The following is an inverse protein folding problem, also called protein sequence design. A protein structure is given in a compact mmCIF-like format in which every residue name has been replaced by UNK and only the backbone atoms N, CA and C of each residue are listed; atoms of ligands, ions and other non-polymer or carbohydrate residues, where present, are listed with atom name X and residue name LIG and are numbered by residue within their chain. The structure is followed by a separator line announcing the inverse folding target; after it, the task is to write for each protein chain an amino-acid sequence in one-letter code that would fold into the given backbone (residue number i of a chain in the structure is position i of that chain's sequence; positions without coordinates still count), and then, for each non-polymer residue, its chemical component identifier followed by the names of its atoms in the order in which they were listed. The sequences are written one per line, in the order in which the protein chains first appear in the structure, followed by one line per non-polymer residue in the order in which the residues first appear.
data_IF_827131307718
#
_entry.id   IF_827131307718
#
_cell.length_a   1.000
_cell.length_b   1.000
_cell.length_c   1.000
_cell.angle_alpha   90.00
_cell.angle_beta   90.00
_cell.angle_gamma   90.00
#
_symmetry.space_group_name_H-M   'P 1'
#
loop_
_entity.id
_entity.type
_entity.pdbx_description
1 polymer ?
#
# COMPACT_ATOMS: atom_id res chain seq x y z
N UNK A 1 -124.84 46.97 -22.82
CA UNK A 1 -125.18 48.38 -22.99
C UNK A 1 -123.73 49.23 -22.79
N UNK A 2 -122.83 50.19 -23.79
CA UNK A 2 -121.91 50.81 -23.48
C UNK A 2 -121.73 51.68 -22.98
N UNK A 3 -120.23 51.86 -22.35
CA UNK A 3 -119.22 52.70 -22.16
C UNK A 3 -119.25 53.90 -20.78
N UNK A 4 -118.27 54.86 -21.00
CA UNK A 4 -116.83 55.00 -20.35
C UNK A 4 -116.42 55.55 -19.22
N UNK A 5 -115.12 55.39 -19.16
CA UNK A 5 -114.52 56.81 -18.53
C UNK A 5 -113.13 56.26 -17.33
N UNK A 6 -112.29 56.91 -17.89
CA UNK A 6 -110.78 56.92 -17.60
C UNK A 6 -110.39 56.88 -16.02
N UNK A 7 -109.18 56.36 -15.42
CA UNK A 7 -108.04 57.45 -14.68
C UNK A 7 -106.76 56.02 -14.61
N UNK A 8 -105.84 56.85 -15.21
CA UNK A 8 -104.23 55.95 -15.17
C UNK A 8 -104.11 55.40 -13.89
N UNK A 9 -103.66 54.40 -13.45
CA UNK A 9 -102.93 53.98 -12.01
C UNK A 9 -102.31 52.25 -12.62
N UNK A 10 -100.98 52.73 -13.28
CA UNK A 10 -99.93 50.72 -13.45
C UNK A 10 -99.50 50.49 -11.95
N UNK A 11 -100.35 49.85 -11.17
CA UNK A 11 -99.92 49.25 -10.33
C UNK A 11 -98.27 49.01 -10.28
N UNK A 12 -97.70 49.62 -9.43
CA UNK A 12 -95.97 49.60 -9.12
C UNK A 12 -95.98 48.15 -8.71
N UNK A 13 -95.09 47.22 -9.47
CA UNK A 13 -95.04 45.45 -8.77
C UNK A 13 -93.74 46.01 -7.59
N UNK A 14 -94.10 44.77 -6.50
CA UNK A 14 -93.43 44.99 -5.50
C UNK A 14 -91.52 43.94 -5.99
N UNK A 15 -90.95 44.58 -6.92
CA UNK A 15 -89.79 44.29 -7.01
C UNK A 15 -88.42 44.59 -5.92
N UNK A 16 -88.47 45.57 -4.80
CA UNK A 16 -88.13 45.51 -3.87
C UNK A 16 -87.56 44.21 -3.16
N UNK A 17 -88.57 43.51 -2.50
CA UNK A 17 -88.21 42.33 -1.72
C UNK A 17 -87.29 41.28 -2.55
N UNK A 18 -87.69 40.64 -3.66
CA UNK A 18 -86.35 40.05 -4.60
C UNK A 18 -85.82 39.99 -4.40
N UNK A 19 -85.25 41.64 -5.25
CA UNK A 19 -84.00 42.32 -4.88
C UNK A 19 -82.86 42.05 -3.99
N UNK A 20 -83.74 42.46 -2.54
CA UNK A 20 -83.26 42.13 -1.43
C UNK A 20 -82.51 40.64 -0.98
N UNK A 21 -83.32 40.10 -1.52
CA UNK A 21 -83.29 38.40 -0.77
C UNK A 21 -82.09 38.01 -1.94
N UNK A 22 -82.46 38.25 -3.24
CA UNK A 22 -80.88 38.17 -4.20
C UNK A 22 -79.78 38.40 -4.04
N UNK A 23 -79.50 39.38 -3.25
CA UNK A 23 -78.76 40.37 -2.72
C UNK A 23 -78.22 39.40 -1.59
N UNK A 24 -79.14 39.17 -0.46
CA UNK A 24 -78.49 38.69 0.30
C UNK A 24 -78.07 36.76 0.00
N UNK A 25 -78.88 36.30 -0.61
CA UNK A 25 -78.37 35.15 -1.31
C UNK A 25 -76.86 34.98 -2.11
N UNK A 26 -76.47 36.20 -3.12
CA UNK A 26 -75.25 36.35 -3.38
C UNK A 26 -73.99 36.64 -2.18
N UNK A 27 -74.63 37.92 -1.39
CA UNK A 27 -73.40 37.81 -0.65
C UNK A 27 -72.90 36.33 0.20
N UNK A 28 -74.32 35.87 0.56
CA UNK A 28 -74.13 34.23 1.11
C UNK A 28 -73.22 33.65 0.30
N UNK A 29 -73.39 33.37 -0.87
CA UNK A 29 -72.48 32.92 -1.89
C UNK A 29 -71.14 33.46 -1.94
N UNK A 30 -71.18 34.44 -2.17
CA UNK A 30 -69.46 35.62 -2.07
C UNK A 30 -68.98 35.10 -0.74
N UNK A 31 -69.28 35.05 0.27
CA UNK A 31 -68.69 34.46 1.79
C UNK A 31 -68.48 33.47 1.70
N UNK A 32 -69.23 32.21 1.61
CA UNK A 32 -68.89 31.33 1.46
C UNK A 32 -67.69 30.82 0.47
N UNK A 33 -67.74 31.22 -0.53
CA UNK A 33 -66.61 31.05 -2.18
C UNK A 33 -65.51 31.87 -1.36
N UNK A 34 -65.53 32.98 -0.78
CA UNK A 34 -64.10 33.57 0.16
C UNK A 34 -64.02 32.55 1.31
N UNK A 35 -64.56 32.16 2.37
CA UNK A 35 -64.07 31.41 2.69
C UNK A 35 -63.27 29.81 2.63
N UNK A 36 -63.65 29.31 1.23
CA UNK A 36 -63.18 27.80 0.82
C UNK A 36 -62.21 28.41 0.39
N UNK A 37 -61.83 29.69 -0.38
CA UNK A 37 -60.35 30.17 -1.08
C UNK A 37 -59.35 30.31 0.26
N UNK A 38 -59.70 31.10 1.38
CA UNK A 38 -58.85 31.09 2.46
C UNK A 38 -58.75 29.74 3.08
N UNK A 39 -59.31 28.72 2.89
CA UNK A 39 -58.48 27.29 3.09
C UNK A 39 -58.04 26.96 2.33
N UNK A 40 -58.20 26.99 1.08
CA UNK A 40 -57.48 26.34 0.24
C UNK A 40 -56.34 27.19 -0.21
N UNK A 41 -55.66 28.64 0.49
CA UNK A 41 -54.95 29.18 0.67
C UNK A 41 -53.76 29.11 1.99
N UNK A 42 -54.52 28.76 2.48
CA UNK A 42 -54.35 28.03 3.83
C UNK A 42 -53.48 26.50 3.59
N UNK A 43 -53.84 26.04 3.04
CA UNK A 43 -53.44 24.73 2.56
C UNK A 43 -52.64 24.52 2.00
N UNK A 44 -52.43 25.26 0.55
CA UNK A 44 -51.73 25.16 0.10
C UNK A 44 -50.03 25.73 0.70
N UNK A 45 -50.59 26.99 1.94
CA UNK A 45 -49.18 27.57 2.32
C UNK A 45 -48.32 26.63 3.04
N UNK A 46 -49.21 25.66 3.94
CA UNK A 46 -48.96 24.66 4.48
C UNK A 46 -47.97 23.85 3.99
N UNK A 47 -48.67 23.36 2.75
CA UNK A 47 -48.04 22.33 2.09
C UNK A 47 -46.61 22.96 1.60
N UNK A 48 -46.46 23.88 1.39
CA UNK A 48 -45.12 24.76 0.93
C UNK A 48 -44.10 24.60 1.52
N UNK A 49 -44.83 25.23 2.48
CA UNK A 49 -43.42 25.41 4.44
C UNK A 49 -43.13 23.65 4.86
N UNK A 50 -44.36 22.60 3.86
CA UNK A 50 -44.00 21.41 4.53
C UNK A 50 -42.64 20.73 3.58
N UNK A 51 -43.40 21.17 2.36
CA UNK A 51 -41.74 20.80 0.86
C UNK A 51 -40.52 21.52 1.18
N UNK A 52 -40.78 22.97 2.37
CA UNK A 52 -39.62 23.60 2.09
C UNK A 52 -38.97 23.38 3.09
N UNK A 53 -39.30 22.40 3.90
CA UNK A 53 -38.75 21.94 5.03
C UNK A 53 -37.96 20.80 4.80
N UNK A 54 -38.66 19.95 3.92
CA UNK A 54 -38.53 18.26 3.31
C UNK A 54 -37.16 18.82 2.24
N UNK A 55 -36.99 19.98 1.62
CA UNK A 55 -36.38 20.38 1.11
C UNK A 55 -34.45 20.79 2.20
N UNK A 56 -34.92 21.53 2.66
CA UNK A 56 -33.44 21.56 4.00
C UNK A 56 -33.27 20.18 4.68
N UNK A 57 -33.96 19.18 5.27
CA UNK A 57 -33.87 18.25 6.01
C UNK A 57 -32.69 17.31 4.66
N UNK A 58 -33.25 17.29 3.21
CA UNK A 58 -32.84 16.80 2.32
C UNK A 58 -31.34 17.38 1.87
N UNK A 59 -31.17 18.02 1.52
CA UNK A 59 -30.11 19.40 1.72
C UNK A 59 -29.06 19.04 2.66
N UNK A 60 -29.44 19.14 4.01
CA UNK A 60 -28.58 18.46 5.39
C UNK A 60 -27.68 17.14 4.94
N UNK A 61 -28.92 16.19 5.05
CA UNK A 61 -28.70 14.59 4.77
C UNK A 61 -27.24 14.67 3.48
N UNK A 62 -27.99 15.22 2.23
CA UNK A 62 -26.89 15.37 1.03
C UNK A 62 -25.53 15.79 1.67
N UNK A 63 -25.43 16.70 2.35
CA UNK A 63 -24.23 17.51 2.55
C UNK A 63 -23.68 16.37 3.53
N UNK A 64 -24.17 15.94 4.46
CA UNK A 64 -23.25 15.06 5.78
C UNK A 64 -22.98 13.76 4.34
N UNK A 65 -23.83 13.12 3.74
CA UNK A 65 -23.38 12.09 2.80
C UNK A 65 -22.36 12.41 2.15
N UNK A 66 -21.83 14.21 1.57
CA UNK A 66 -21.05 13.87 0.36
C UNK A 66 -19.20 14.26 1.67
N UNK A 67 -20.01 14.36 2.56
CA UNK A 67 -18.68 14.43 3.53
C UNK A 67 -18.17 13.57 3.76
N UNK A 68 -18.93 12.83 4.35
CA UNK A 68 -18.23 10.70 4.24
C UNK A 68 -17.99 10.49 3.14
N UNK A 69 -18.45 11.10 2.03
CA UNK A 69 -17.82 10.55 1.22
C UNK A 69 -16.51 10.96 0.46
N UNK A 70 -16.44 12.11 0.64
CA UNK A 70 -14.92 12.98 0.58
C UNK A 70 -14.11 11.78 2.03
N UNK A 71 -14.19 12.03 2.77
CA UNK A 71 -13.47 11.63 3.79
C UNK A 71 -12.92 10.04 3.76
N UNK A 72 -13.79 9.15 3.44
CA UNK A 72 -13.64 8.08 3.30
C UNK A 72 -12.72 7.85 1.73
N UNK A 73 -12.89 8.80 0.92
CA UNK A 73 -12.14 8.85 -0.46
C UNK A 73 -10.61 8.96 -0.25
N UNK A 74 -10.21 10.32 1.15
CA UNK A 74 -9.59 10.68 1.30
C UNK A 74 -8.50 9.46 2.08
N UNK A 75 -9.19 8.71 2.88
CA UNK A 75 -8.79 7.36 3.63
C UNK A 75 -8.20 6.25 2.72
N UNK A 76 -8.71 6.17 1.45
CA UNK A 76 -8.91 4.76 0.52
C UNK A 76 -7.39 5.57 -0.41
N UNK A 77 -7.27 6.93 -0.81
CA UNK A 77 -6.08 7.65 -1.51
C UNK A 77 -5.11 7.18 -0.23
N UNK A 78 -5.20 7.24 0.98
CA UNK A 78 -3.71 6.83 1.62
C UNK A 78 -3.25 5.71 1.76
N UNK A 79 -4.57 4.64 1.75
CA UNK A 79 -4.35 3.68 2.02
C UNK A 79 -3.83 2.92 1.02
N UNK A 80 -4.22 3.39 -0.36
CA UNK A 80 -3.38 2.81 -1.47
C UNK A 80 -2.15 3.61 -1.41
N UNK A 81 -1.55 4.24 -1.59
CA UNK A 81 -0.36 4.44 -1.09
C UNK A 81 0.72 4.18 -0.14
N UNK A 82 0.15 3.87 0.96
CA UNK A 82 0.72 3.00 1.88
C UNK A 82 0.53 1.53 1.25
N UNK A 83 0.05 0.99 0.83
CA UNK A 83 -0.35 -0.31 0.24
C UNK A 83 0.92 -0.28 -0.87
N UNK A 84 0.97 0.72 -2.09
CA UNK A 84 2.14 0.60 -2.55
C UNK A 84 3.61 0.53 -1.93
N UNK A 85 3.80 1.58 -0.86
CA UNK A 85 5.26 1.44 -0.15
C UNK A 85 5.56 0.49 0.45
N UNK A 86 4.69 -0.10 1.14
CA UNK A 86 4.24 -1.88 1.41
C UNK A 86 5.02 -2.75 0.66
N UNK A 87 4.27 -2.76 -0.77
CA UNK A 87 4.85 -3.64 -1.50
C UNK A 87 6.02 -3.47 -2.28
N UNK A 88 6.36 -2.19 -2.73
CA UNK A 88 8.06 -2.11 -2.66
C UNK A 88 8.84 -2.12 -1.67
N UNK A 89 8.87 -2.51 -0.27
CA UNK A 89 9.21 -2.67 0.93
C UNK A 89 9.75 -4.38 0.59
N UNK A 90 8.37 -4.81 0.72
CA UNK A 90 8.59 -6.49 0.37
C UNK A 90 9.60 -6.41 -1.01
N UNK A 91 9.39 -6.02 -1.96
CA UNK A 91 9.71 -6.57 -2.94
C UNK A 91 11.27 -6.79 -2.95
N UNK A 92 11.70 -5.01 -1.88
CA UNK A 92 13.21 -4.32 -1.87
C UNK A 92 13.85 -6.14 -0.94
N UNK A 93 12.95 -6.37 -0.23
CA UNK A 93 13.56 -7.51 1.36
C UNK A 93 13.74 -8.41 0.31
N UNK A 94 13.05 -9.18 -0.31
CA UNK A 94 13.20 -10.53 -1.41
C UNK A 94 14.33 -10.56 -2.11
N UNK A 95 14.70 -9.35 -2.94
CA UNK A 95 15.60 -9.09 -3.54
C UNK A 95 17.27 -9.15 -2.27
N UNK A 96 17.27 -8.48 -1.06
CA UNK A 96 18.04 -9.37 -0.04
C UNK A 96 18.18 -10.42 0.26
N UNK A 97 16.90 -10.97 0.61
CA UNK A 97 17.01 -12.41 0.99
C UNK A 97 17.55 -13.72 -0.49
N UNK A 98 17.10 -13.04 -1.79
CA UNK A 98 18.31 -14.02 -2.67
C UNK A 98 19.43 -13.70 -2.69
N UNK A 99 19.73 -12.40 -2.36
CA UNK A 99 21.77 -12.16 -2.50
C UNK A 99 21.76 -12.83 -1.25
N UNK A 100 21.15 -12.35 -0.52
CA UNK A 100 22.08 -13.32 0.87
C UNK A 100 21.84 -15.18 1.14
N UNK A 101 21.05 -15.53 0.37
CA UNK A 101 20.79 -16.67 0.08
C UNK A 101 22.20 -17.33 -1.63
N UNK A 102 22.49 -16.65 -2.16
CA UNK A 102 23.82 -16.77 -2.83
C UNK A 102 24.89 -16.63 -2.34
N UNK A 103 24.87 -15.52 -1.07
CA UNK A 103 26.44 -15.59 -0.08
C UNK A 103 26.36 -15.98 0.78
N UNK A 104 25.50 -16.99 1.52
CA UNK A 104 25.47 -18.39 2.09
C UNK A 104 25.75 -19.39 1.35
N UNK A 105 25.75 -19.72 0.33
CA UNK A 105 25.64 -20.48 -0.76
C UNK A 105 27.02 -20.70 -1.46
N UNK A 106 27.67 -19.44 -1.61
CA UNK A 106 28.88 -19.10 -1.56
C UNK A 106 29.96 -19.57 -0.93
N UNK A 107 29.80 -18.97 0.50
CA UNK A 107 30.98 -19.38 1.78
C UNK A 107 30.70 -20.64 2.49
N UNK A 108 29.19 -21.48 1.70
CA UNK A 108 29.20 -22.86 1.90
C UNK A 108 30.25 -23.85 1.21
N UNK A 109 30.24 -23.29 -0.18
CA UNK A 109 31.15 -23.70 -0.97
C UNK A 109 32.70 -23.70 -0.63
N UNK A 110 32.85 -22.49 -0.11
CA UNK A 110 34.39 -22.52 -0.03
C UNK A 110 34.72 -22.98 1.46
N UNK A 111 33.55 -23.51 2.64
CA UNK A 111 34.22 -23.61 4.16
C UNK A 111 33.69 -25.72 4.19
N UNK A 112 33.13 -26.05 3.32
CA UNK A 112 32.64 -27.37 3.44
C UNK A 112 33.52 -28.16 2.36
N UNK A 113 33.90 -27.40 1.06
CA UNK A 113 35.21 -27.90 -0.39
C UNK A 113 36.17 -27.69 -0.10
N UNK A 114 36.64 -26.30 -0.27
CA UNK A 114 37.75 -25.74 -0.58
C UNK A 114 38.81 -25.81 0.69
N UNK A 115 38.36 -25.58 2.25
CA UNK A 115 39.26 -25.27 2.86
C UNK A 115 39.28 -26.94 3.62
N UNK A 116 38.49 -27.72 3.48
CA UNK A 116 38.64 -29.28 4.47
C UNK A 116 39.87 -29.70 3.18
N UNK A 117 39.62 -29.71 1.55
CA UNK A 117 40.43 -30.24 0.80
C UNK A 117 41.95 -29.16 0.97
N UNK A 118 42.38 -28.14 1.15
CA UNK A 118 43.18 -27.13 0.86
C UNK A 118 44.08 -27.79 2.60
N UNK A 119 43.41 -27.69 3.58
CA UNK A 119 44.13 -28.69 5.06
C UNK A 119 44.63 -30.53 4.45
N UNK A 120 43.75 -31.19 3.78
CA UNK A 120 44.14 -32.47 3.27
C UNK A 120 45.46 -32.39 2.20
N UNK A 121 45.28 -31.50 1.80
CA UNK A 121 46.66 -31.32 0.19
C UNK A 121 47.92 -30.93 1.52
N UNK A 122 47.32 -29.68 2.26
CA UNK A 122 48.99 -29.32 3.03
C UNK A 122 49.39 -30.41 4.37
N UNK A 123 48.18 -31.24 4.74
CA UNK A 123 48.69 -32.24 5.51
C UNK A 123 49.14 -33.74 4.89
N UNK A 124 49.09 -33.80 3.27
CA UNK A 124 49.34 -34.65 2.70
C UNK A 124 50.99 -34.37 2.36
N UNK A 125 50.93 -32.81 2.11
CA UNK A 125 52.37 -32.28 1.90
C UNK A 125 53.23 -32.82 2.89
N UNK A 126 53.00 -32.59 4.24
CA UNK A 126 53.76 -32.22 5.51
C UNK A 126 53.74 -33.83 5.60
N UNK A 127 52.87 -34.78 5.40
CA UNK A 127 52.91 -36.56 5.65
C UNK A 127 53.98 -37.39 4.81
N UNK A 128 53.98 -36.79 3.72
CA UNK A 128 55.12 -37.18 2.39
C UNK A 128 55.93 -36.29 2.62
N UNK A 129 56.85 -35.20 2.66
CA UNK A 129 58.22 -34.52 2.81
C UNK A 129 58.64 -34.77 4.31
N UNK A 130 57.67 -34.85 5.21
CA UNK A 130 58.18 -34.63 6.58
C UNK A 130 59.19 -33.59 6.41
N UNK A 131 58.74 -32.54 6.03
CA UNK A 131 59.37 -30.90 6.08
C UNK A 131 58.12 -30.06 6.92
N UNK A 132 58.98 -29.31 7.57
CA UNK A 132 58.27 -27.83 7.82
C UNK A 132 59.07 -26.66 7.64
N UNK A 133 58.26 -25.68 7.17
CA UNK A 133 59.03 -24.61 6.28
C UNK A 133 58.51 -23.58 7.25
N UNK A 134 60.33 -22.81 6.86
CA UNK A 134 60.24 -21.29 8.18
C UNK A 134 59.88 -20.27 6.92
N UNK A 135 58.97 -19.93 7.55
CA UNK A 135 58.90 -18.54 6.48
C UNK A 135 59.34 -17.01 6.51
N UNK A 136 59.82 -16.82 8.05
CA UNK A 136 61.03 -15.87 8.51
C UNK A 136 62.20 -15.78 8.13
N UNK A 137 62.32 -15.61 6.54
CA UNK A 137 63.85 -15.74 6.00
C UNK A 137 63.48 -14.86 4.83
N UNK A 138 64.88 -14.50 4.07
CA UNK A 138 65.18 -13.96 3.14
C UNK A 138 64.33 -14.27 1.63
N UNK A 139 63.56 -12.93 1.36
CA UNK A 139 63.35 -13.56 -0.46
C UNK A 139 63.88 -14.40 -1.15
N UNK A 140 63.33 -15.67 -1.77
CA UNK A 140 64.30 -16.06 -2.45
C UNK A 140 65.29 -17.28 -1.50
N UNK A 141 65.16 -17.44 -0.09
CA UNK A 141 65.66 -18.38 0.17
C UNK A 141 64.39 -19.25 0.42
N UNK A 142 65.15 -20.64 1.14
CA UNK A 142 64.36 -21.79 0.98
C UNK A 142 65.11 -22.35 2.64
N UNK A 143 64.18 -22.42 3.44
CA UNK A 143 64.65 -22.55 4.96
C UNK A 143 63.38 -23.31 5.41
N UNK A 144 63.65 -24.16 5.97
CA UNK A 144 62.94 -25.37 7.06
C UNK A 144 63.84 -26.41 7.75
N UNK A 145 63.06 -27.29 8.46
CA UNK A 145 63.28 -28.42 8.70
C UNK A 145 62.27 -29.98 8.47
N UNK A 146 63.54 -31.12 8.01
CA UNK A 146 62.93 -32.00 7.42
C UNK A 146 62.95 -33.24 9.26
N UNK A 147 61.62 -33.45 9.14
CA UNK A 147 61.70 -34.52 10.36
C UNK A 147 62.13 -35.93 9.87
N UNK A 148 63.03 -36.52 9.77
CA UNK A 148 63.27 -37.99 9.90
C UNK A 148 63.23 -38.96 10.91
N UNK A 149 63.37 -39.77 10.79
CA UNK A 149 63.06 -41.08 11.83
C UNK A 149 63.70 -40.79 13.16
N UNK A 150 65.25 -40.44 12.87
CA UNK A 150 65.69 -40.12 14.34
C UNK A 150 66.94 -39.50 14.59
N UNK A 151 66.36 -37.93 13.15
CA UNK A 151 67.36 -36.73 13.84
C UNK A 151 66.75 -35.63 12.71
N UNK A 152 66.43 -34.72 13.40
CA UNK A 152 65.88 -33.36 12.58
C UNK A 152 66.63 -32.47 11.78
N UNK A 153 66.42 -32.32 9.90
CA UNK A 153 67.48 -32.50 9.59
C UNK A 153 67.65 -30.41 9.10
N UNK A 154 68.37 -29.21 9.75
CA UNK A 154 68.01 -28.28 8.75
C UNK A 154 67.99 -27.90 7.45
N UNK A 155 67.40 -27.35 6.75
CA UNK A 155 67.42 -27.36 5.16
C UNK A 155 67.66 -25.85 5.10
N UNK A 156 68.71 -25.21 4.63
CA UNK A 156 69.30 -23.98 4.27
C UNK A 156 69.45 -23.81 2.72
N UNK A 157 68.76 -23.67 1.84
CA UNK A 157 69.21 -23.44 0.30
C UNK A 157 69.04 -21.84 -0.41
N UNK A 158 69.55 -21.03 -1.40
CA UNK A 158 69.65 -20.07 -1.86
C UNK A 158 68.88 -20.69 -3.19
N UNK A 159 67.61 -20.00 -3.68
CA UNK A 159 67.06 -20.24 -4.60
C UNK A 159 67.04 -19.58 -6.19
N UNK A 160 68.23 -17.98 -5.61
CA UNK A 160 68.34 -17.52 -6.46
C UNK A 160 69.91 -18.32 -7.34
N UNK A 161 70.64 -18.91 -6.53
CA UNK A 161 71.32 -19.36 -6.97
C UNK A 161 71.54 -20.76 -7.41
N UNK A 162 70.95 -21.53 -6.64
CA UNK A 162 70.48 -23.31 -7.17
C UNK A 162 69.35 -23.56 -8.10
N UNK A 163 69.44 -24.30 -9.21
CA UNK A 163 68.33 -24.64 -9.78
C UNK A 163 67.17 -25.30 -9.00
N UNK A 164 65.91 -24.89 -10.07
CA UNK A 164 65.13 -25.79 -9.21
C UNK A 164 64.69 -27.10 -9.32
N UNK A 165 65.58 -28.04 -10.40
CA UNK A 165 65.90 -29.21 -10.36
C UNK A 165 66.60 -29.73 -9.13
N UNK A 166 68.08 -28.99 -9.10
CA UNK A 166 68.76 -29.30 -7.85
C UNK A 166 68.14 -29.48 -6.58
N UNK A 167 67.19 -28.45 -6.71
CA UNK A 167 66.55 -27.91 -4.76
C UNK A 167 65.42 -29.37 -4.64
N UNK A 168 64.95 -29.20 -6.13
CA UNK A 168 64.04 -30.12 -6.14
C UNK A 168 64.20 -31.71 -5.49
N UNK A 169 65.48 -32.41 -6.50
CA UNK A 169 65.70 -34.06 -5.93
C UNK A 169 66.64 -33.71 -4.82
N UNK A 170 67.10 -32.26 -4.16
CA UNK A 170 67.92 -32.74 -3.52
C UNK A 170 66.43 -32.53 -1.54
N UNK A 171 65.44 -32.16 -2.06
CA UNK A 171 64.41 -32.45 -1.22
C UNK A 171 64.01 -33.57 -0.99
N UNK A 172 63.89 -34.57 -2.08
CA UNK A 172 63.20 -35.83 -2.44
C UNK A 172 64.74 -36.61 -2.17
N UNK A 173 65.71 -36.27 -1.74
CA UNK A 173 66.57 -37.26 -1.54
C UNK A 173 67.16 -37.69 -0.19
N UNK A 174 65.81 -36.84 1.00
CA UNK A 174 65.65 -36.51 2.31
C UNK A 174 64.82 -37.43 2.38
N UNK A 175 63.51 -37.64 1.78
CA UNK A 175 62.76 -38.46 2.07
C UNK A 175 62.88 -39.73 2.29
N UNK A 176 62.59 -40.55 3.04
CA UNK A 176 63.11 -41.86 3.11
C UNK A 176 62.24 -42.97 2.23
N UNK A 177 63.35 -43.83 1.70
CA UNK A 177 62.34 -44.45 0.68
C UNK A 177 61.94 -45.88 0.96
N UNK A 178 62.62 -46.59 2.39
CA UNK A 178 62.11 -47.50 3.00
C UNK A 178 61.01 -48.02 3.30
N UNK A 179 59.97 -48.77 3.07
CA UNK A 179 59.06 -49.82 2.92
C UNK A 179 58.78 -50.35 4.07
#
# INVERSE_FOLDING_TARGET
MKRPGLSLDWPMEPVHGVAQQRCSWQRGLQMQRSGEILIMEKEVAQSLLNAKEQVHQGGVELQQLEAGLQEAGEEDTRLKASLLQLTRELEELKEIEADLERQEKEVDEDTTITIPSAVYVAQLYHQVSKIEWDYECEPGMIKGIHHGPSVAQPIHLDSTQLSRKFISDYLWSLVDTEW
#
